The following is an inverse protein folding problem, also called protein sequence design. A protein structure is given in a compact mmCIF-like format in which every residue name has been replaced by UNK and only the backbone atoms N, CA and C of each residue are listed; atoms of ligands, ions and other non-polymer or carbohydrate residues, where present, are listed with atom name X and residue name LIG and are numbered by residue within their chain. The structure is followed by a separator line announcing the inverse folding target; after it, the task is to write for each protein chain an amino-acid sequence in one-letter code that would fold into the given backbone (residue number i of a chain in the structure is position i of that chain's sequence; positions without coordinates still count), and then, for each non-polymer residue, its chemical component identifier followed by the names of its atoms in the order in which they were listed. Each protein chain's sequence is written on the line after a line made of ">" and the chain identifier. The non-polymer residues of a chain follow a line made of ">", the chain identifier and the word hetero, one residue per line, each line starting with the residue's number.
data_IF_896456844838
#
_entry.id   IF_896456844838
#
_cell.length_a   1.000
_cell.length_b   1.000
_cell.length_c   1.000
_cell.angle_alpha   90.00
_cell.angle_beta   90.00
_cell.angle_gamma   90.00
#
_symmetry.space_group_name_H-M   'P 1'
#
loop_
_entity.id
_entity.type
_entity.pdbx_description
1 polymer ?
#
# COMPACT_ATOMS: atom_id res chain seq x y z
N UNK A 1 7.97 11.91 -7.96
CA UNK A 1 6.94 10.94 -7.46
C UNK A 1 8.06 10.09 -6.70
N UNK A 2 8.36 9.35 -5.46
CA UNK A 2 9.34 8.65 -4.95
C UNK A 2 8.63 7.41 -4.83
N UNK A 3 9.55 6.62 -5.57
CA UNK A 3 9.98 5.34 -5.51
C UNK A 3 9.07 4.23 -4.63
N UNK A 4 8.95 4.45 -3.44
CA UNK A 4 7.86 3.84 -2.37
C UNK A 4 6.48 4.21 -3.13
N UNK A 5 5.79 5.64 -3.21
CA UNK A 5 4.91 5.68 -3.75
C UNK A 5 4.34 5.07 -4.67
N UNK A 6 5.09 5.48 -5.92
CA UNK A 6 5.37 4.17 -6.89
C UNK A 6 5.07 2.58 -6.94
N UNK A 7 5.53 2.05 -6.09
CA UNK A 7 5.11 1.18 -5.37
C UNK A 7 3.84 0.66 -5.29
N UNK A 8 3.52 1.36 -4.25
CA UNK A 8 2.17 1.27 -3.32
C UNK A 8 1.34 1.40 -4.30
N UNK A 9 1.26 2.85 -5.66
CA UNK A 9 0.14 2.23 -6.43
C UNK A 9 0.51 1.24 -7.68
N UNK A 10 1.58 0.61 -7.95
CA UNK A 10 1.60 -0.54 -8.59
C UNK A 10 0.93 -1.67 -7.94
N UNK A 11 1.18 -2.06 -6.37
CA UNK A 11 0.72 -2.90 -5.37
C UNK A 11 -0.91 -2.97 -5.42
N UNK A 12 -1.25 -1.21 -5.28
CA UNK A 12 -2.99 -0.89 -5.03
C UNK A 12 -3.45 -1.85 -6.81
N UNK A 13 -2.92 -1.33 -7.68
CA UNK A 13 -3.70 -1.56 -8.93
C UNK A 13 -3.33 -2.91 -10.08
N UNK A 14 -2.02 -3.77 -9.25
CA UNK A 14 -2.34 -5.07 -9.70
C UNK A 14 -3.09 -6.17 -9.00
N UNK A 15 -3.44 -5.40 -7.67
CA UNK A 15 -4.17 -6.27 -6.73
C UNK A 15 -5.55 -5.91 -6.55
N UNK A 16 -5.86 -4.67 -7.37
CA UNK A 16 -7.09 -4.31 -7.18
C UNK A 16 -7.68 -3.48 -5.99
N UNK A 17 -6.64 -3.31 -4.88
CA UNK A 17 -7.10 -2.74 -3.49
C UNK A 17 -7.28 -1.33 -3.37
N UNK A 18 -8.57 -0.97 -3.10
CA UNK A 18 -8.84 0.34 -2.53
C UNK A 18 -7.64 0.66 -1.41
N UNK A 19 -7.72 2.01 -1.37
CA UNK A 19 -7.15 2.95 -0.08
C UNK A 19 -7.96 1.93 1.21
N UNK A 20 -8.99 2.12 0.87
CA UNK A 20 -9.82 1.43 2.51
C UNK A 20 -9.28 -0.09 2.89
N UNK A 21 -8.87 -1.07 1.57
CA UNK A 21 -7.47 -2.15 2.19
C UNK A 21 -6.63 -2.18 2.31
N UNK A 22 -5.52 -1.19 2.14
CA UNK A 22 -4.33 -0.53 2.23
C UNK A 22 -4.84 -0.18 3.68
N UNK A 23 -5.44 0.44 3.98
CA UNK A 23 -5.48 0.90 5.32
C UNK A 23 -6.08 -0.28 6.10
N UNK A 24 -7.17 -1.30 6.24
CA UNK A 24 -7.61 -2.58 6.84
C UNK A 24 -6.04 -2.92 7.10
N UNK A 25 -5.34 -3.26 6.36
CA UNK A 25 -3.93 -3.81 6.09
C UNK A 25 -2.71 -3.21 6.89
N UNK A 26 -2.56 -2.27 6.79
CA UNK A 26 -1.58 -1.64 7.37
C UNK A 26 -1.50 -0.76 8.96
N UNK A 27 -2.86 -0.96 9.61
CA UNK A 27 -3.80 -0.51 10.18
C UNK A 27 -3.52 1.20 10.52
N UNK A 28 -3.80 1.44 9.44
CA UNK A 28 -3.31 3.27 8.98
C UNK A 28 -4.91 3.48 8.84
N UNK A 29 -5.03 5.19 8.74
CA UNK A 29 -6.22 5.46 8.35
C UNK A 29 -6.46 5.75 6.57
N UNK A 30 -7.49 5.57 6.64
CA UNK A 30 -7.57 5.76 4.73
C UNK A 30 -6.85 7.11 4.38
N UNK A 31 -7.20 8.49 5.25
CA UNK A 31 -6.38 9.40 5.13
C UNK A 31 -4.72 9.52 4.85
N UNK A 32 -4.22 8.95 5.77
CA UNK A 32 -3.14 8.39 5.70
C UNK A 32 -2.39 7.68 4.18
N UNK A 33 -2.92 6.83 4.31
CA UNK A 33 -3.31 5.92 2.82
C UNK A 33 -3.61 7.13 1.61
N UNK A 34 -4.24 7.63 1.72
CA UNK A 34 -4.35 9.27 0.35
C UNK A 34 -3.33 9.57 0.05
N UNK A 35 -2.45 10.34 1.75
CA UNK A 35 -1.90 11.37 1.11
C UNK A 35 -0.53 10.74 0.72
N UNK A 36 0.06 9.21 1.38
CA UNK A 36 0.85 8.55 0.69
C UNK A 36 0.85 8.15 -1.07
N UNK A 37 -0.59 8.08 -1.51
CA UNK A 37 -0.49 8.34 -2.61
C UNK A 37 -0.43 9.55 -3.41
N UNK A 38 -0.32 10.85 -2.75
CA UNK A 38 -0.07 11.76 -3.36
C UNK A 38 1.73 12.36 -3.67
N UNK A 39 1.72 12.81 -4.86
CA UNK A 39 3.16 13.12 -5.58
C UNK A 39 3.75 13.92 -4.45
N UNK A 40 3.76 14.50 -3.11
CA UNK A 40 4.56 14.86 -2.26
C UNK A 40 5.58 14.06 -1.76
N UNK A 41 6.43 15.00 -1.75
CA UNK A 41 7.80 13.85 -0.81
C UNK A 41 7.82 13.85 0.75
N UNK A 42 6.99 14.87 1.26
CA UNK A 42 7.12 14.94 2.74
C UNK A 42 6.33 13.99 3.59
N UNK A 43 5.57 12.86 3.11
CA UNK A 43 4.56 12.11 3.94
C UNK A 43 4.61 10.94 2.69
N UNK A 44 5.60 10.34 2.78
CA UNK A 44 5.86 8.60 2.25
C UNK A 44 5.38 7.57 2.98
N UNK A 45 5.18 6.31 2.44
CA UNK A 45 4.46 5.22 3.26
C UNK A 45 6.28 4.51 3.43
N UNK A 46 5.96 4.58 4.87
CA UNK A 46 7.24 3.81 5.70
C UNK A 46 7.47 2.60 4.92
N UNK A 47 8.81 2.27 4.80
CA UNK A 47 9.28 1.08 4.28
C UNK A 47 8.97 -0.14 5.16
N UNK A 48 8.84 0.02 6.68
CA UNK A 48 7.90 -1.29 7.11
C UNK A 48 7.08 -1.95 6.55
N UNK A 49 6.14 -0.35 6.25
CA UNK A 49 4.59 -0.38 6.27
C UNK A 49 4.37 -0.95 4.56
N UNK A 50 5.23 -0.51 3.84
CA UNK A 50 5.05 -1.26 2.47
C UNK A 50 5.95 -2.69 2.37
N UNK A 51 6.44 -3.35 3.23
CA UNK A 51 7.42 -4.74 3.04
C UNK A 51 5.94 -5.60 3.61
N UNK A 52 4.98 -5.11 4.90
CA UNK A 52 4.15 -5.83 5.32
C UNK A 52 3.03 -5.90 4.11
N UNK A 53 2.48 -4.94 3.46
CA UNK A 53 1.94 -4.67 2.60
C UNK A 53 1.74 -6.14 1.29
N UNK A 54 3.65 -5.54 0.70
CA UNK A 54 3.72 -6.88 0.13
C UNK A 54 3.76 -8.49 0.55
N UNK A 55 3.76 -8.07 1.79
CA UNK A 55 3.68 -9.51 2.60
C UNK A 55 2.24 -10.03 2.18
N UNK A 56 1.42 -8.87 3.17
CA UNK A 56 -0.14 -9.34 3.10
C UNK A 56 -1.04 -9.30 1.73
N UNK A 57 -0.52 -8.76 0.77
CA UNK A 57 -1.09 -9.46 -0.38
C UNK A 57 -0.64 -10.68 -1.04
N UNK A 58 0.30 -11.19 -1.01
CA UNK A 58 0.98 -12.35 -1.53
C UNK A 58 0.06 -12.92 -0.75
N UNK A 59 0.17 -13.34 0.34
CA UNK A 59 -0.37 -14.03 1.29
C UNK A 59 -2.16 -14.19 0.97
N UNK A 60 -2.50 -13.15 0.59
CA UNK A 60 -3.91 -13.54 0.05
C UNK A 60 -3.65 -14.16 -1.19
N UNK A 61 -2.91 -13.66 -2.03
CA UNK A 61 -2.90 -14.70 -3.61
C UNK A 61 -2.87 -16.31 -3.26
N UNK A 62 -1.34 -16.62 -2.72
CA UNK A 62 -1.15 -18.02 -2.21
C UNK A 62 -2.42 -18.86 -1.58
N UNK A 63 -3.48 -18.13 -0.86
CA UNK A 63 -4.26 -19.04 -0.09
C UNK A 63 -5.65 -19.87 -1.18
N UNK A 64 -5.42 -19.04 -2.71
CA UNK A 64 -6.09 -20.02 -3.52
C UNK A 64 -5.38 -21.14 -3.93
N UNK A 65 -5.44 -22.15 -3.58
CA UNK A 65 -5.06 -23.65 -3.63
C UNK A 65 -5.75 -24.57 -2.90
#
# INVERSE_FOLDING_TARGET
>A
MNKRTQKLRALMKQNMLKAKDVAQITGRSITTVRIWRCKSSERIIPEHTLRLLEHEVAARKGGAA
#
